data_IF_366651610270
#
_entry.id   IF_366651610270
#
_cell.length_a   1.000
_cell.length_b   1.000
_cell.length_c   1.000
_cell.angle_alpha   90.00
_cell.angle_beta   90.00
_cell.angle_gamma   90.00
#
_symmetry.space_group_name_H-M   'P 1'
#
loop_
_entity.id
_entity.type
_entity.pdbx_description
1 polymer ?
#
# COMPACT_ATOMS: atom_id res chain seq x y z
N UNK A 1 27.20 -51.60 -20.90
CA UNK A 1 28.39 -50.11 -20.72
C UNK A 1 26.86 -48.91 -20.98
N UNK A 2 26.54 -48.44 -19.75
CA UNK A 2 27.37 -47.90 -18.50
C UNK A 2 27.60 -46.30 -18.94
N UNK A 3 26.28 -45.60 -18.34
CA UNK A 3 26.30 -44.34 -17.35
C UNK A 3 25.37 -44.03 -16.73
N UNK A 4 25.72 -44.52 -15.49
CA UNK A 4 24.86 -43.93 -14.75
C UNK A 4 25.18 -42.59 -13.99
N UNK A 5 24.88 -41.76 -14.03
CA UNK A 5 25.34 -40.73 -13.54
C UNK A 5 24.53 -39.67 -11.93
N UNK A 6 25.44 -40.43 -11.18
CA UNK A 6 25.10 -39.95 -9.94
C UNK A 6 25.26 -38.44 -10.00
N UNK A 7 23.90 -37.71 -9.86
CA UNK A 7 24.35 -36.13 -9.17
C UNK A 7 24.61 -35.91 -7.94
N UNK A 8 25.70 -35.49 -7.35
CA UNK A 8 25.86 -35.51 -5.87
C UNK A 8 25.07 -34.27 -5.44
N UNK A 9 24.62 -34.37 -4.31
CA UNK A 9 24.10 -33.17 -3.68
C UNK A 9 24.46 -31.59 -3.34
N UNK A 10 24.49 -30.77 -3.86
CA UNK A 10 24.90 -29.51 -3.69
C UNK A 10 24.73 -29.05 -2.14
N UNK A 11 25.78 -28.87 -1.02
CA UNK A 11 26.38 -28.21 0.34
C UNK A 11 25.24 -27.26 0.17
N UNK A 12 23.99 -27.16 1.40
CA UNK A 12 23.44 -26.13 1.40
C UNK A 12 24.27 -25.13 2.29
N UNK A 13 24.53 -23.84 2.21
CA UNK A 13 25.69 -23.02 2.84
C UNK A 13 24.68 -22.38 4.04
N UNK A 14 25.18 -22.58 5.16
CA UNK A 14 23.70 -22.49 6.36
C UNK A 14 23.97 -21.00 6.42
N UNK A 15 22.97 -20.07 6.07
CA UNK A 15 22.91 -18.58 5.93
C UNK A 15 23.15 -18.21 7.11
N UNK A 16 23.07 -18.84 8.66
CA UNK A 16 22.72 -18.65 9.88
C UNK A 16 24.14 -18.02 10.21
N UNK A 17 25.34 -19.14 9.85
CA UNK A 17 26.82 -18.83 10.09
C UNK A 17 27.40 -17.75 9.72
N UNK A 18 26.59 -17.48 8.58
CA UNK A 18 27.32 -16.52 7.83
C UNK A 18 26.97 -15.12 8.06
N UNK A 19 25.42 -14.83 8.99
CA UNK A 19 25.16 -14.06 9.44
C UNK A 19 25.54 -13.74 11.23
N UNK A 20 26.03 -14.54 11.44
CA UNK A 20 26.52 -14.93 13.33
C UNK A 20 28.18 -13.84 12.83
N UNK A 21 28.83 -14.21 11.64
CA UNK A 21 30.01 -13.60 11.38
C UNK A 21 30.28 -12.04 11.67
N UNK A 22 28.83 -11.89 10.36
CA UNK A 22 29.25 -10.36 10.29
C UNK A 22 28.67 -8.84 11.36
N UNK A 23 27.99 -9.61 12.60
CA UNK A 23 27.38 -9.13 13.18
C UNK A 23 28.71 -9.09 14.95
N UNK A 24 29.71 -10.01 14.66
CA UNK A 24 30.92 -10.28 15.21
C UNK A 24 31.93 -9.08 14.73
N UNK A 25 31.99 -9.26 13.53
CA UNK A 25 33.27 -7.95 12.83
C UNK A 25 32.93 -6.63 13.16
N UNK A 26 31.11 -6.62 13.42
CA UNK A 26 30.87 -5.17 13.41
C UNK A 26 30.99 -4.69 15.43
N UNK A 27 31.23 -5.88 15.89
CA UNK A 27 31.60 -5.58 17.69
C UNK A 27 32.77 -5.21 17.65
N UNK A 28 33.75 -5.72 16.88
CA UNK A 28 35.22 -5.08 17.59
C UNK A 28 35.66 -3.73 17.11
N UNK A 29 34.90 -2.96 16.11
CA UNK A 29 35.02 -1.36 16.63
C UNK A 29 34.36 -0.78 16.98
N UNK A 30 35.39 -0.91 18.77
CA UNK A 30 34.37 -0.19 19.81
C UNK A 30 34.91 1.37 19.51
N UNK A 31 33.91 2.32 20.20
CA UNK A 31 34.37 3.67 19.95
C UNK A 31 33.10 4.45 20.64
N UNK A 32 33.17 5.07 22.05
CA UNK A 32 32.43 5.83 22.80
C UNK A 32 31.88 4.99 24.06
N UNK A 33 32.68 5.41 24.97
CA UNK A 33 32.13 5.37 26.38
C UNK A 33 31.20 6.41 26.95
N UNK A 34 30.52 6.28 27.17
CA UNK A 34 29.71 7.56 28.21
C UNK A 34 30.23 7.95 29.29
N UNK A 35 30.56 9.29 29.55
CA UNK A 35 31.01 9.81 30.49
C UNK A 35 30.40 10.35 31.62
N UNK A 36 30.34 9.74 32.95
CA UNK A 36 29.97 9.71 34.17
C UNK A 36 30.80 10.69 35.36
N UNK A 37 29.42 11.71 35.68
CA UNK A 37 29.69 12.02 37.25
C UNK A 37 30.70 12.83 37.88
N UNK A 38 30.69 13.81 38.26
CA UNK A 38 31.87 14.74 39.32
C UNK A 38 30.82 14.68 39.93
N UNK A 39 30.98 13.96 41.29
CA UNK A 39 29.79 14.54 42.30
C UNK A 39 31.31 14.89 43.45
N UNK A 40 30.94 16.47 44.06
CA UNK A 40 31.31 16.57 45.53
C UNK A 40 32.75 17.32 45.72
N UNK A 41 32.48 18.50 46.84
CA UNK A 41 33.67 18.75 47.83
C UNK A 41 33.51 20.30 47.66
N UNK A 42 33.85 20.98 48.89
CA UNK A 42 34.15 22.55 49.81
C UNK A 42 32.59 22.98 49.95
N UNK A 43 32.57 23.74 50.85
CA UNK A 43 33.12 23.87 52.33
C UNK A 43 31.92 24.33 53.43
N UNK A 44 32.07 23.84 54.31
CA UNK A 44 31.95 24.07 55.73
C UNK A 44 32.42 25.72 55.64
N UNK A 45 31.79 27.09 56.08
CA UNK A 45 31.97 27.93 56.77
C UNK A 45 30.93 28.69 58.05
N UNK A 46 31.09 28.29 58.75
CA UNK A 46 30.11 28.75 60.23
C UNK A 46 29.99 30.08 60.26
N UNK A 47 29.14 30.80 60.89
CA UNK A 47 28.73 31.69 61.89
C UNK A 47 27.30 32.19 62.05
N UNK A 48 26.66 32.71 63.33
CA UNK A 48 26.64 32.57 64.67
C UNK A 48 25.50 32.45 65.37
N UNK A 49 25.65 31.58 66.19
CA UNK A 49 24.71 31.36 67.22
C UNK A 49 24.23 32.97 67.62
N UNK A 50 23.18 33.46 67.52
CA UNK A 50 22.60 34.25 68.50
C UNK A 50 21.08 34.03 68.58
N UNK A 51 20.72 33.61 70.08
CA UNK A 51 19.79 33.48 70.69
C UNK A 51 19.04 35.23 71.32
N UNK A 52 18.30 35.60 71.20
CA UNK A 52 17.16 36.91 71.57
C UNK A 52 16.18 36.91 70.56
N UNK A 53 14.97 36.01 71.05
CA UNK A 53 14.00 36.25 71.74
C UNK A 53 12.51 37.16 71.20
N UNK A 54 11.72 36.73 71.06
CA UNK A 54 10.07 37.26 71.55
C UNK A 54 9.11 37.51 69.78
N UNK A 55 8.34 36.74 69.83
CA UNK A 55 7.09 37.32 68.88
C UNK A 55 7.48 37.11 67.31
N UNK A 56 7.60 35.54 67.11
CA UNK A 56 7.51 35.48 65.42
C UNK A 56 6.17 34.48 65.25
N UNK A 57 4.76 34.82 65.03
CA UNK A 57 3.54 34.07 64.76
C UNK A 57 4.12 33.36 63.58
N UNK A 58 3.28 32.15 63.79
CA UNK A 58 4.42 30.90 62.53
C UNK A 58 3.54 31.39 61.32
N UNK A 59 4.32 31.66 60.52
CA UNK A 59 4.47 32.37 59.21
C UNK A 59 4.11 31.04 58.16
N UNK A 60 2.62 30.68 57.80
CA UNK A 60 2.40 29.71 56.87
C UNK A 60 2.75 29.89 55.79
N UNK A 61 3.92 28.95 55.67
CA UNK A 61 4.71 28.74 54.18
C UNK A 61 4.78 27.80 53.83
N UNK A 62 5.54 27.11 52.61
CA UNK A 62 5.31 26.15 51.82
C UNK A 62 6.27 24.70 52.60
N UNK A 63 6.00 23.61 52.89
CA UNK A 63 6.37 22.76 53.90
C UNK A 63 5.95 23.41 55.43
N UNK A 64 5.14 24.57 55.83
CA UNK A 64 4.92 24.38 57.37
C UNK A 64 3.13 24.87 57.10
N UNK A 65 2.29 23.77 56.99
CA UNK A 65 1.23 23.78 57.10
C UNK A 65 0.43 24.67 58.48
N UNK A 66 -1.02 24.73 58.20
CA UNK A 66 -1.32 25.93 59.84
C UNK A 66 -1.36 24.65 60.63
N UNK A 67 -1.57 24.76 61.96
CA UNK A 67 -1.61 23.43 63.10
C UNK A 67 -2.92 23.10 63.06
N UNK A 68 -3.85 23.96 62.76
CA UNK A 68 -5.17 23.42 62.86
C UNK A 68 -5.85 22.70 61.01
N UNK A 69 -5.19 22.37 60.47
CA UNK A 69 -5.31 21.68 59.01
C UNK A 69 -3.97 20.63 59.26
N UNK A 70 -3.09 20.21 60.08
CA UNK A 70 -2.25 19.10 60.04
C UNK A 70 -3.06 18.07 60.42
N UNK A 71 -3.16 16.51 60.10
CA UNK A 71 -3.85 15.76 60.47
C UNK A 71 -3.05 15.16 61.58
N UNK A 72 -3.52 14.85 62.50
CA UNK A 72 -3.18 14.14 63.64
C UNK A 72 -2.90 12.77 63.36
N UNK A 73 -1.58 12.36 64.09
CA UNK A 73 -0.72 11.45 63.99
C UNK A 73 -1.43 10.16 64.33
N UNK A 74 -1.52 9.23 63.50
CA UNK A 74 -2.55 7.94 63.65
C UNK A 74 -3.47 8.24 62.66
N UNK A 75 -4.42 9.74 62.79
CA UNK A 75 -5.33 9.83 61.68
C UNK A 75 -5.64 10.25 60.56
N UNK A 76 -5.88 9.22 59.50
CA UNK A 76 -5.92 9.38 57.86
C UNK A 76 -7.05 10.29 57.55
N UNK A 77 -6.34 11.25 57.05
CA UNK A 77 -7.37 12.15 56.67
C UNK A 77 -8.58 12.16 55.66
N UNK A 78 -8.38 10.64 55.40
CA UNK A 78 -9.74 10.21 54.58
C UNK A 78 -10.91 9.73 55.25
N UNK A 79 -12.13 9.77 55.61
CA UNK A 79 -12.45 9.43 56.94
C UNK A 79 -13.04 7.53 56.02
N UNK A 80 -13.11 7.94 54.79
CA UNK A 80 -14.11 6.82 53.82
C UNK A 80 -12.23 5.91 53.55
N UNK A 81 -10.93 6.10 54.14
CA UNK A 81 -10.13 5.19 53.60
C UNK A 81 -9.88 5.22 51.94
N UNK A 82 -8.59 4.57 51.71
CA UNK A 82 -8.75 4.11 50.15
C UNK A 82 -10.00 3.11 50.16
N UNK A 83 -10.39 3.41 49.05
CA UNK A 83 -11.30 2.39 48.25
C UNK A 83 -10.73 0.99 48.12
N UNK A 84 -11.16 -0.31 48.89
CA UNK A 84 -10.46 -1.58 48.89
C UNK A 84 -10.65 -1.70 47.21
N UNK A 85 -9.41 -1.57 46.41
CA UNK A 85 -9.24 -2.00 45.03
C UNK A 85 -10.14 -2.96 44.95
N UNK A 86 -11.26 -3.39 43.65
CA UNK A 86 -11.98 -4.14 43.52
C UNK A 86 -11.78 -5.49 43.11
N UNK A 87 -11.14 -6.69 44.37
CA UNK A 87 -10.93 -8.15 43.73
C UNK A 87 -11.89 -8.71 42.83
N UNK A 88 -11.41 -9.00 41.83
CA UNK A 88 -11.66 -9.69 40.98
C UNK A 88 -13.18 -10.76 41.14
N UNK A 89 -13.84 -10.03 40.69
CA UNK A 89 -15.50 -10.18 40.63
C UNK A 89 -16.54 -9.96 39.66
N UNK A 90 -16.49 -10.38 38.19
CA UNK A 90 -17.06 -10.53 37.28
C UNK A 90 -18.09 -9.75 36.76
N UNK A 91 -17.73 -8.94 35.37
CA UNK A 91 -17.97 -8.66 33.99
C UNK A 91 -17.75 -9.12 32.87
N UNK A 92 -18.59 -9.95 32.55
CA UNK A 92 -18.55 -10.75 31.57
C UNK A 92 -18.29 -10.41 29.79
N UNK A 93 -17.73 -10.95 29.42
CA UNK A 93 -17.41 -10.65 27.49
C UNK A 93 -16.58 -10.22 27.15
N UNK A 94 -15.83 -11.29 27.62
CA UNK A 94 -13.94 -10.91 26.45
C UNK A 94 -14.03 -12.56 26.48
N UNK A 95 -13.72 -12.41 24.90
CA UNK A 95 -13.43 -13.56 24.10
C UNK A 95 -12.31 -14.09 24.59
N UNK A 96 -12.77 -15.90 24.60
CA UNK A 96 -11.85 -16.75 24.20
C UNK A 96 -10.83 -16.57 23.26
N UNK A 97 -9.53 -15.82 23.47
CA UNK A 97 -8.68 -15.86 22.17
C UNK A 97 -7.43 -16.76 23.12
N UNK A 98 -6.95 -17.98 22.57
CA UNK A 98 -5.79 -18.82 23.59
C UNK A 98 -4.85 -17.51 23.01
N UNK A 99 -4.44 -17.13 24.38
CA UNK A 99 -3.03 -15.72 24.92
C UNK A 99 -1.82 -16.74 24.49
N UNK A 100 -1.23 -16.83 23.36
CA UNK A 100 0.08 -17.79 22.95
C UNK A 100 0.99 -16.50 23.97
N UNK A 101 2.50 -16.39 24.08
CA UNK A 101 2.95 -16.09 24.30
C UNK A 101 3.78 -14.57 23.52
N UNK A 102 2.79 -13.68 24.07
CA UNK A 102 2.96 -12.57 22.70
C UNK A 102 4.30 -11.58 22.71
N UNK A 103 5.16 -12.10 22.13
CA UNK A 103 6.53 -12.01 21.84
C UNK A 103 6.17 -10.03 21.95
N UNK A 104 7.45 -9.58 22.61
CA UNK A 104 7.20 -8.05 22.63
C UNK A 104 6.90 -7.48 21.48
N UNK A 105 7.55 -7.91 20.47
CA UNK A 105 7.76 -7.49 18.95
C UNK A 105 6.02 -7.43 18.62
N UNK A 106 5.09 -8.77 18.85
CA UNK A 106 3.93 -8.24 18.45
C UNK A 106 3.05 -7.77 19.15
N UNK A 107 3.27 -7.24 20.16
CA UNK A 107 2.52 -6.26 21.24
C UNK A 107 2.81 -4.67 20.27
N UNK A 108 4.20 -4.86 19.85
CA UNK A 108 4.75 -3.67 19.69
C UNK A 108 3.97 -3.73 17.99
N UNK A 109 3.90 -4.64 17.24
CA UNK A 109 3.76 -4.49 15.84
C UNK A 109 1.96 -3.97 15.80
N UNK A 110 1.16 -4.86 16.72
CA UNK A 110 -0.01 -4.62 17.46
C UNK A 110 -0.36 -2.75 17.62
N UNK A 111 0.54 -1.99 18.48
CA UNK A 111 0.36 -1.01 18.60
C UNK A 111 0.27 0.32 17.88
N UNK A 112 1.49 -0.66 17.18
CA UNK A 112 1.85 0.77 16.01
C UNK A 112 0.89 0.36 14.87
N UNK A 113 -0.17 -0.61 14.85
CA UNK A 113 -0.81 -0.45 13.74
C UNK A 113 -2.97 0.06 14.23
N UNK A 114 -2.50 0.22 15.26
CA UNK A 114 -4.24 0.30 16.63
C UNK A 114 -4.24 1.83 15.73
N UNK A 115 -5.67 1.97 15.58
CA UNK A 115 -6.51 3.32 15.48
C UNK A 115 -6.86 4.04 16.59
N UNK A 116 -6.23 5.91 16.50
CA UNK A 116 -6.00 6.52 17.29
C UNK A 116 -6.90 7.77 16.81
N UNK A 117 -7.96 8.71 17.38
CA UNK A 117 -9.13 9.31 16.57
C UNK A 117 -8.01 11.03 17.16
N UNK A 118 -7.03 11.47 16.11
CA UNK A 118 -6.90 12.46 16.10
C UNK A 118 -7.73 13.77 16.09
N UNK A 119 -8.03 15.30 16.25
CA UNK A 119 -8.77 16.06 15.75
C UNK A 119 -7.61 17.43 15.36
N UNK A 120 -8.01 17.14 13.87
CA UNK A 120 -6.92 18.32 13.09
C UNK A 120 -8.36 19.48 12.51
N UNK A 121 -7.98 20.53 12.20
CA UNK A 121 -8.99 21.42 11.62
C UNK A 121 -10.10 21.13 11.13
N UNK A 122 -9.79 20.53 10.35
CA UNK A 122 -10.90 19.90 8.89
C UNK A 122 -11.93 18.81 10.02
N UNK A 123 -11.78 18.36 11.70
CA UNK A 123 -12.40 16.94 12.09
C UNK A 123 -11.89 16.07 12.63
N UNK A 124 -12.37 15.37 13.09
CA UNK A 124 -11.82 14.14 13.90
C UNK A 124 -11.82 13.19 12.77
N UNK A 125 -10.19 12.65 12.48
CA UNK A 125 -10.13 11.63 11.44
C UNK A 125 -9.32 10.51 12.47
N UNK A 126 -9.33 9.30 11.86
CA UNK A 126 -8.98 7.83 12.71
C UNK A 126 -7.90 7.68 11.32
N UNK A 127 -6.82 7.48 12.43
CA UNK A 127 -5.39 7.52 12.05
C UNK A 127 -4.42 6.35 12.70
N UNK A 128 -3.35 5.87 12.44
CA UNK A 128 -2.66 5.24 13.09
C UNK A 128 -1.90 6.06 14.28
N UNK A 129 -1.35 4.73 14.85
CA UNK A 129 -0.44 5.24 16.20
C UNK A 129 1.14 5.80 15.56
N UNK A 130 1.23 5.05 14.85
CA UNK A 130 2.36 5.38 13.92
C UNK A 130 2.19 6.47 13.23
N UNK A 131 1.40 7.21 12.66
CA UNK A 131 1.09 8.26 11.57
C UNK A 131 0.63 9.60 12.69
N UNK A 132 -0.12 9.00 13.88
CA UNK A 132 -0.22 10.17 15.03
C UNK A 132 1.62 10.84 15.50
N UNK A 133 2.16 9.60 16.04
CA UNK A 133 3.69 10.04 16.25
C UNK A 133 4.48 10.98 15.36
N UNK A 134 4.55 10.05 14.22
CA UNK A 134 5.34 10.84 13.15
C UNK A 134 4.70 12.57 13.16
N UNK A 135 3.50 12.90 12.74
CA UNK A 135 2.48 14.44 13.03
C UNK A 135 3.22 14.55 14.15
N UNK A 136 3.27 14.41 15.73
CA UNK A 136 3.76 14.84 16.47
C UNK A 136 5.15 15.42 16.52
N UNK A 137 6.01 14.39 16.38
CA UNK A 137 7.48 14.71 15.82
C UNK A 137 7.77 15.82 14.76
N UNK A 138 7.22 15.90 13.76
CA UNK A 138 6.79 16.84 12.91
C UNK A 138 6.84 18.33 13.75
N UNK A 139 5.56 18.11 14.13
CA UNK A 139 4.98 19.46 14.91
C UNK A 139 5.96 20.11 15.89
N UNK A 140 6.51 19.13 16.94
CA UNK A 140 7.76 19.76 17.60
C UNK A 140 8.51 20.00 17.11
N UNK A 141 9.47 19.63 15.76
CA UNK A 141 10.58 19.79 14.73
C UNK A 141 10.02 21.70 14.46
N UNK A 142 8.91 21.46 13.99
CA UNK A 142 8.33 22.86 13.39
C UNK A 142 8.03 24.21 15.06
N UNK A 143 8.36 23.86 15.37
CA UNK A 143 8.11 24.82 16.61
C UNK A 143 9.53 25.00 17.35
N UNK A 144 10.67 24.52 16.74
CA UNK A 144 11.86 24.72 16.91
C UNK A 144 12.78 23.74 17.90
N UNK A 145 11.86 22.95 18.18
CA UNK A 145 12.78 21.49 18.76
C UNK A 145 13.89 20.42 18.30
N UNK A 146 15.14 21.05 18.51
CA UNK A 146 16.32 20.66 17.99
C UNK A 146 16.51 19.07 18.02
N UNK A 147 15.50 18.36 19.34
CA UNK A 147 15.96 16.69 19.27
C UNK A 147 14.76 16.41 18.12
N UNK A 148 13.63 16.82 18.03
CA UNK A 148 12.75 16.64 17.55
C UNK A 148 12.86 16.84 16.08
N UNK A 149 13.47 18.02 15.32
CA UNK A 149 13.96 17.85 14.40
C UNK A 149 15.01 17.32 13.92
N UNK A 150 16.07 16.75 14.61
CA UNK A 150 17.48 15.88 14.64
C UNK A 150 16.62 14.43 14.05
N UNK A 151 15.27 14.39 15.10
CA UNK A 151 14.64 13.06 14.94
C UNK A 151 14.45 12.94 13.25
N UNK A 152 13.32 13.97 12.48
CA UNK A 152 12.41 13.69 11.77
C UNK A 152 13.64 14.05 10.69
N UNK A 153 14.26 14.87 10.15
CA UNK A 153 15.83 14.59 9.49
C UNK A 153 15.83 13.30 9.34
N UNK A 154 16.76 12.25 10.27
CA UNK A 154 17.07 11.36 10.61
C UNK A 154 15.76 9.99 10.03
N UNK A 155 14.65 10.65 10.23
CA UNK A 155 13.44 9.30 9.66
C UNK A 155 13.56 9.43 8.07
N UNK A 156 13.44 10.99 7.83
CA UNK A 156 13.11 11.84 6.28
C UNK A 156 14.72 10.70 5.70
N UNK A 157 15.76 11.05 5.65
CA UNK A 157 17.08 10.29 5.24
C UNK A 157 16.88 8.78 5.63
N UNK A 158 16.73 8.00 6.30
CA UNK A 158 16.56 6.62 6.36
C UNK A 158 15.37 6.46 4.85
N UNK A 159 13.98 6.99 5.10
CA UNK A 159 13.49 6.40 4.29
C UNK A 159 13.49 6.70 2.75
N UNK A 160 13.98 7.74 2.83
CA UNK A 160 14.81 8.29 1.21
C UNK A 160 16.08 6.86 0.50
N UNK A 161 16.75 6.50 2.04
CA UNK A 161 17.58 5.71 1.07
C UNK A 161 17.47 4.19 1.15
N UNK A 162 16.41 4.17 2.10
CA UNK A 162 15.04 3.16 1.46
C UNK A 162 14.71 3.01 0.57
N UNK A 163 14.04 4.08 -0.22
CA UNK A 163 13.02 3.97 -1.31
C UNK A 163 14.75 4.09 -2.49
N UNK A 164 15.47 4.44 -2.44
CA UNK A 164 16.59 4.43 -3.20
C UNK A 164 17.18 3.03 -3.71
N UNK A 165 17.38 2.40 -2.27
CA UNK A 165 17.92 0.90 -2.92
C UNK A 165 16.80 0.21 -2.87
N UNK A 166 15.40 0.37 -3.03
CA UNK A 166 14.57 -0.29 -3.55
C UNK A 166 14.48 0.01 -5.08
N UNK A 167 14.71 1.39 -5.41
CA UNK A 167 14.87 2.16 -6.67
C UNK A 167 15.94 1.50 -7.67
N UNK A 168 17.06 1.63 -6.99
CA UNK A 168 18.38 0.88 -7.53
C UNK A 168 18.36 -0.73 -7.80
N UNK A 169 17.63 -1.24 -7.13
CA UNK A 169 17.09 -2.80 -6.61
C UNK A 169 16.39 -3.44 -7.90
N UNK A 170 15.46 -2.42 -8.20
CA UNK A 170 14.22 -2.38 -9.53
C UNK A 170 14.61 -2.35 -10.92
N UNK A 171 15.99 -1.29 -10.77
CA UNK A 171 16.36 -0.70 -11.75
C UNK A 171 17.57 -2.14 -12.38
N UNK A 172 17.91 -2.36 -11.73
CA UNK A 172 19.02 -4.00 -11.62
C UNK A 172 18.12 -4.73 -12.15
N UNK A 173 16.91 -5.60 -11.45
CA UNK A 173 15.91 -6.40 -12.52
C UNK A 173 15.86 -6.15 -13.53
N UNK A 174 15.37 -4.75 -13.79
CA UNK A 174 14.54 -4.63 -15.07
C UNK A 174 15.61 -4.88 -16.13
N UNK A 175 17.15 -3.82 -15.82
CA UNK A 175 18.06 -4.17 -16.81
C UNK A 175 18.53 -5.78 -16.90
N UNK A 176 18.45 -6.29 -16.09
CA UNK A 176 19.09 -7.71 -15.85
C UNK A 176 17.81 -8.31 -16.83
N UNK A 177 16.64 -8.31 -16.97
CA UNK A 177 15.49 -9.03 -17.64
C UNK A 177 15.79 -8.63 -19.09
N UNK A 178 15.71 -7.39 -19.35
CA UNK A 178 16.12 -6.43 -20.18
C UNK A 178 17.28 -7.41 -21.50
N UNK A 179 18.21 -7.51 -20.62
CA UNK A 179 19.49 -8.59 -20.93
C UNK A 179 19.78 -9.79 -21.30
N UNK A 180 18.53 -10.61 -20.50
CA UNK A 180 18.32 -12.03 -20.49
C UNK A 180 17.20 -12.34 -21.61
N UNK A 181 16.36 -11.07 -22.25
CA UNK A 181 15.52 -11.07 -23.24
C UNK A 181 16.20 -11.47 -24.12
N UNK A 182 17.13 -10.53 -24.79
CA UNK A 182 17.88 -10.74 -25.72
C UNK A 182 18.73 -12.00 -26.12
N UNK A 183 19.37 -12.43 -24.72
CA UNK A 183 19.82 -13.95 -24.99
C UNK A 183 19.03 -14.88 -25.45
N UNK A 184 17.74 -14.67 -24.29
CA UNK A 184 16.98 -15.85 -25.03
C UNK A 184 16.41 -15.51 -26.54
N UNK A 185 16.02 -14.20 -27.01
CA UNK A 185 15.65 -14.24 -28.37
C UNK A 185 16.85 -14.86 -29.61
N UNK A 186 17.84 -14.89 -28.89
CA UNK A 186 19.05 -15.28 -29.84
C UNK A 186 19.13 -16.74 -29.61
N UNK A 187 19.02 -17.45 -28.47
CA UNK A 187 18.88 -18.75 -28.41
C UNK A 187 17.74 -19.54 -29.41
N UNK A 188 16.13 -18.78 -29.36
CA UNK A 188 15.24 -19.16 -30.02
C UNK A 188 15.66 -18.63 -31.27
N UNK A 189 16.01 -17.76 -32.30
CA UNK A 189 16.29 -17.63 -33.75
C UNK A 189 16.98 -18.85 -33.72
N UNK A 190 18.67 -19.08 -33.17
CA UNK A 190 19.70 -19.68 -33.83
C UNK A 190 18.82 -21.41 -33.76
N UNK A 191 18.22 -21.70 -32.93
CA UNK A 191 17.45 -22.61 -32.87
C UNK A 191 16.28 -22.94 -34.39
N UNK A 192 15.66 -22.23 -35.02
CA UNK A 192 14.96 -21.74 -35.91
C UNK A 192 13.51 -22.57 -35.23
N UNK A 193 12.88 -21.32 -34.00
CA UNK A 193 11.95 -21.38 -33.24
C UNK A 193 11.25 -19.75 -33.14
N UNK A 194 10.13 -19.76 -33.06
CA UNK A 194 9.28 -18.47 -32.62
C UNK A 194 9.57 -18.62 -31.17
N UNK A 195 9.46 -17.05 -30.74
CA UNK A 195 9.88 -16.42 -29.39
C UNK A 195 8.13 -16.68 -29.07
N UNK A 196 8.02 -17.51 -27.76
CA UNK A 196 7.30 -17.48 -26.91
C UNK A 196 6.44 -16.24 -27.07
N UNK A 197 4.90 -16.39 -27.28
CA UNK A 197 3.56 -15.23 -26.70
C UNK A 197 3.94 -14.81 -25.38
N UNK A 198 4.04 -15.59 -24.54
CA UNK A 198 3.64 -15.84 -22.76
C UNK A 198 5.65 -14.94 -22.63
N UNK A 199 5.99 -14.59 -23.15
CA UNK A 199 7.51 -13.83 -22.75
C UNK A 199 7.11 -12.68 -23.19
N UNK A 200 7.05 -12.08 -21.97
CA UNK A 200 7.12 -10.42 -22.33
C UNK A 200 8.19 -10.13 -22.41
N UNK A 201 7.72 -9.06 -23.43
CA UNK A 201 9.04 -8.21 -24.29
C UNK A 201 9.46 -6.77 -23.35
N UNK A 202 10.83 -6.88 -23.75
CA UNK A 202 11.48 -5.72 -22.84
C UNK A 202 10.64 -4.57 -22.49
N UNK A 203 10.15 -4.26 -23.62
CA UNK A 203 9.25 -3.40 -23.82
C UNK A 203 7.36 -2.99 -22.50
N UNK A 204 7.27 -4.29 -22.07
CA UNK A 204 6.19 -4.77 -21.70
C UNK A 204 6.68 -4.55 -20.01
N UNK A 205 8.24 -4.18 -19.79
CA UNK A 205 8.35 -4.29 -18.92
C UNK A 205 8.91 -2.43 -18.22
N UNK A 206 8.06 -2.39 -17.42
CA UNK A 206 8.45 -0.18 -16.91
C UNK A 206 8.98 -0.41 -15.28
N UNK A 207 9.53 0.72 -14.99
CA UNK A 207 9.80 1.08 -13.85
C UNK A 207 9.35 2.55 -13.41
N UNK A 208 8.91 2.72 -12.13
CA UNK A 208 8.34 4.15 -11.88
C UNK A 208 8.58 4.25 -10.31
N UNK A 209 9.59 5.50 -10.10
CA UNK A 209 9.89 5.51 -8.91
C UNK A 209 8.51 5.36 -7.84
N UNK A 210 7.49 5.93 -8.11
CA UNK A 210 5.98 5.88 -7.58
C UNK A 210 5.27 5.10 -7.46
N UNK A 211 5.47 3.75 -8.24
CA UNK A 211 4.72 2.74 -8.32
C UNK A 211 5.74 0.92 -8.48
N UNK A 212 6.68 1.09 -8.73
CA UNK A 212 7.75 0.57 -8.98
C UNK A 212 7.69 -0.15 -10.16
N UNK A 213 8.38 -1.86 -9.79
CA UNK A 213 8.30 -2.40 -11.37
C UNK A 213 6.79 -2.54 -11.69
N UNK A 214 6.43 -2.82 -13.28
CA UNK A 214 5.30 -3.40 -13.69
C UNK A 214 5.61 -3.96 -14.46
N UNK A 215 5.11 -5.06 -14.64
CA UNK A 215 5.08 -5.98 -16.08
C UNK A 215 3.43 -5.23 -17.07
N UNK A 216 3.23 -5.01 -18.06
CA UNK A 216 1.58 -4.95 -18.83
C UNK A 216 2.02 -5.80 -19.83
N UNK A 217 2.86 -6.66 -19.83
CA UNK A 217 2.58 -7.71 -20.99
C UNK A 217 2.73 -9.53 -20.24
N UNK A 218 2.11 -10.77 -20.78
CA UNK A 218 2.46 -11.85 -20.40
C UNK A 218 3.70 -12.20 -19.91
N UNK A 219 3.78 -12.64 -18.53
CA UNK A 219 4.85 -13.28 -17.92
C UNK A 219 4.73 -14.28 -18.11
N UNK A 220 3.41 -15.55 -18.03
CA UNK A 220 3.66 -16.95 -18.07
C UNK A 220 2.41 -17.17 -19.06
N UNK A 221 1.73 -18.84 -19.05
CA UNK A 221 0.96 -18.85 -20.09
C UNK A 221 -0.16 -19.01 -19.51
N UNK A 222 -0.55 -17.95 -18.28
CA UNK A 222 -1.75 -17.86 -17.20
C UNK A 222 -1.63 -16.54 -18.04
N UNK A 223 -0.95 -15.67 -17.74
CA UNK A 223 -0.84 -14.29 -17.87
C UNK A 223 -1.17 -14.23 -19.60
N UNK A 224 -0.38 -14.72 -20.43
CA UNK A 224 -0.79 -14.89 -21.83
C UNK A 224 -2.50 -15.09 -22.15
N UNK A 225 -3.14 -15.93 -21.51
CA UNK A 225 -4.50 -16.55 -21.51
C UNK A 225 -5.27 -15.31 -21.38
N UNK A 226 -4.67 -14.81 -20.26
CA UNK A 226 -5.52 -13.00 -19.32
C UNK A 226 -5.22 -11.91 -20.37
N UNK A 227 -4.21 -11.81 -21.04
CA UNK A 227 -4.69 -10.58 -22.14
C UNK A 227 -4.59 -11.24 -23.03
N UNK A 228 -4.70 -12.19 -23.66
CA UNK A 228 -5.78 -12.74 -24.91
C UNK A 228 -7.23 -12.54 -24.88
N UNK A 229 -7.97 -13.22 -23.68
CA UNK A 229 -9.44 -12.68 -23.02
C UNK A 229 -9.42 -11.16 -23.27
N UNK A 230 -8.59 -10.46 -22.11
CA UNK A 230 -8.67 -8.76 -22.45
C UNK A 230 -8.66 -8.80 -24.10
N UNK A 231 -8.14 -8.98 -25.14
CA UNK A 231 -8.15 -8.64 -26.28
C UNK A 231 -9.70 -9.41 -26.81
N UNK A 232 -9.94 -10.46 -26.39
CA UNK A 232 -11.63 -10.68 -26.80
C UNK A 232 -12.88 -9.71 -26.55
N UNK A 233 -12.15 -9.31 -25.02
CA UNK A 233 -13.13 -8.75 -24.33
C UNK A 233 -13.36 -6.92 -25.48
N UNK A 234 -11.93 -6.30 -25.63
CA UNK A 234 -11.73 -5.27 -26.50
C UNK A 234 -12.46 -5.70 -27.60
N UNK A 235 -12.15 -6.34 -28.35
CA UNK A 235 -12.77 -6.75 -30.02
C UNK A 235 -14.34 -6.70 -29.70
N UNK A 236 -14.72 -7.24 -29.25
CA UNK A 236 -16.33 -7.61 -28.70
C UNK A 236 -16.85 -6.28 -28.44
N UNK A 237 -16.30 -5.64 -27.47
CA UNK A 237 -16.58 -4.17 -26.78
C UNK A 237 -16.64 -3.53 -28.04
N UNK A 238 -15.51 -3.23 -28.97
CA UNK A 238 -15.13 -2.30 -30.26
C UNK A 238 -16.73 -2.65 -31.15
N UNK A 239 -16.88 -3.77 -31.49
CA UNK A 239 -17.74 -3.86 -32.33
C UNK A 239 -19.54 -3.81 -31.25
N UNK A 240 -19.99 -3.87 -30.24
CA UNK A 240 -20.78 -3.25 -29.38
C UNK A 240 -20.39 -1.53 -29.69
N UNK A 241 -20.13 -1.07 -29.74
CA UNK A 241 -19.62 0.37 -29.40
C UNK A 241 -20.34 1.44 -30.96
N UNK A 242 -19.96 0.09 -31.77
CA UNK A 242 -20.62 0.54 -33.53
C UNK A 242 -21.72 0.38 -33.28
N UNK A 243 -22.30 -0.95 -32.84
CA UNK A 243 -23.87 -1.41 -32.88
C UNK A 243 -24.38 -0.15 -32.36
N UNK A 244 -24.19 0.06 -30.81
CA UNK A 244 -25.13 1.04 -30.26
C UNK A 244 -24.86 2.59 -30.97
N UNK A 245 -23.86 3.07 -31.41
CA UNK A 245 -23.47 4.16 -32.14
C UNK A 245 -24.77 3.99 -33.13
N UNK A 246 -25.07 3.30 -34.22
CA UNK A 246 -25.43 2.83 -34.98
C UNK A 246 -27.44 3.07 -34.84
N UNK A 247 -27.79 2.42 -33.84
CA UNK A 247 -28.94 2.02 -33.02
C UNK A 247 -29.56 3.06 -32.19
N UNK A 248 -28.68 3.33 -31.08
CA UNK A 248 -29.18 4.39 -30.31
C UNK A 248 -28.76 6.11 -30.55
N UNK A 249 -27.44 6.27 -31.23
CA UNK A 249 -27.24 7.19 -31.75
C UNK A 249 -27.33 8.27 -32.86
N UNK A 250 -27.64 7.43 -33.83
CA UNK A 250 -28.57 7.72 -34.83
C UNK A 250 -28.94 9.22 -35.70
N UNK A 251 -29.31 9.72 -34.23
CA UNK A 251 -29.86 11.34 -34.91
C UNK A 251 -28.51 12.31 -34.31
N UNK A 252 -28.06 12.96 -34.95
CA UNK A 252 -27.16 14.27 -35.29
C UNK A 252 -27.40 15.36 -34.28
N UNK A 253 -26.63 15.37 -33.46
CA UNK A 253 -26.49 16.08 -32.41
C UNK A 253 -26.79 15.77 -30.54
N UNK A 254 -27.25 14.21 -30.87
CA UNK A 254 -27.37 13.62 -29.80
C UNK A 254 -26.30 13.27 -28.81
N UNK A 255 -25.49 12.65 -29.63
CA UNK A 255 -24.35 12.31 -28.72
C UNK A 255 -22.94 13.49 -27.62
N UNK A 256 -24.00 13.43 -26.73
CA UNK A 256 -22.68 14.36 -25.78
C UNK A 256 -22.21 13.70 -24.64
N UNK A 257 -22.04 12.64 -24.99
CA UNK A 257 -21.07 11.48 -24.08
C UNK A 257 -20.73 10.01 -24.66
N UNK A 258 -19.31 9.45 -24.07
CA UNK A 258 -18.84 8.17 -24.42
C UNK A 258 -20.56 7.00 -23.74
N UNK A 259 -19.90 5.75 -24.99
CA UNK A 259 -20.96 4.58 -24.63
C UNK A 259 -19.93 4.11 -23.52
N UNK A 260 -20.78 3.14 -22.88
CA UNK A 260 -20.47 2.39 -21.84
C UNK A 260 -19.36 1.24 -22.51
N UNK A 261 -19.07 0.67 -23.66
CA UNK A 261 -18.94 -0.12 -24.81
C UNK A 261 -17.30 0.90 -24.90
N UNK A 262 -17.66 2.07 -25.65
CA UNK A 262 -16.10 2.65 -25.68
C UNK A 262 -15.39 2.95 -24.56
N UNK A 263 -16.26 3.60 -23.66
CA UNK A 263 -15.53 3.44 -22.15
C UNK A 263 -14.86 2.28 -21.74
N UNK A 264 -14.96 0.84 -21.95
CA UNK A 264 -14.50 -0.07 -21.72
C UNK A 264 -13.22 -0.44 -22.59
N UNK A 265 -13.64 -0.44 -23.72
CA UNK A 265 -12.52 -0.42 -25.15
C UNK A 265 -11.27 0.58 -24.23
N UNK A 266 -11.09 1.86 -24.13
CA UNK A 266 -10.13 2.35 -23.80
C UNK A 266 -9.76 2.05 -22.36
N UNK A 267 -10.28 1.38 -21.55
CA UNK A 267 -10.18 1.10 -20.22
C UNK A 267 -8.99 -0.20 -20.75
N UNK A 268 -9.68 -1.44 -21.58
CA UNK A 268 -8.89 -2.30 -21.79
C UNK A 268 -7.28 -2.06 -22.39
N UNK A 269 -7.55 -1.13 -23.49
CA UNK A 269 -6.76 -0.42 -24.23
C UNK A 269 -5.37 -0.27 -23.46
N UNK A 270 -5.71 0.31 -22.18
CA UNK A 270 -4.63 1.07 -21.43
C UNK A 270 -4.01 -0.01 -20.66
N UNK A 271 -4.66 -1.49 -20.05
CA UNK A 271 -4.03 -2.06 -19.81
C UNK A 271 -3.37 -3.63 -20.85
N UNK A 272 -2.60 -3.01 -21.83
CA UNK A 272 -2.81 -4.21 -22.56
C UNK A 272 -1.23 -3.61 -22.99
N UNK A 273 0.10 -4.13 -23.44
CA UNK A 273 1.41 -3.85 -23.93
C UNK A 273 1.30 -3.11 -25.27
N UNK A 274 1.89 -2.36 -25.67
CA UNK A 274 1.79 -1.19 -26.55
C UNK A 274 1.73 -1.86 -27.83
N UNK A 275 2.23 -3.14 -28.40
CA UNK A 275 2.13 -4.06 -29.33
C UNK A 275 1.16 -4.48 -29.80
N UNK A 276 0.03 -4.38 -28.37
CA UNK A 276 -1.58 -5.08 -28.40
C UNK A 276 -2.24 -4.07 -28.92
N UNK A 277 -2.22 -3.05 -28.12
CA UNK A 277 -2.71 -1.76 -28.45
C UNK A 277 -3.09 -1.16 -29.95
N UNK A 278 -4.28 -1.52 -30.28
CA UNK A 278 -4.97 -1.21 -31.35
C UNK A 278 -3.83 0.69 -31.85
N UNK A 279 -3.72 0.37 -33.07
CA UNK A 279 -2.55 1.62 -33.59
C UNK A 279 -4.10 2.23 -33.91
N UNK A 280 -3.91 3.71 -33.67
CA UNK A 280 -4.98 4.34 -34.01
C UNK A 280 -5.74 4.70 -35.77
N UNK A 281 -4.67 4.45 -36.50
CA UNK A 281 -5.30 3.90 -37.92
C UNK A 281 -5.87 2.94 -37.89
N UNK A 282 -5.42 1.44 -37.35
CA UNK A 282 -5.98 -0.04 -37.47
C UNK A 282 -7.65 0.07 -36.83
N UNK A 283 -7.27 1.18 -35.85
CA UNK A 283 -8.98 1.60 -34.92
C UNK A 283 -9.76 1.67 -35.58
N UNK A 284 -9.08 3.15 -36.69
CA UNK A 284 -10.05 3.64 -37.92
C UNK A 284 -10.47 2.70 -38.55
N UNK A 285 -9.62 1.90 -39.35
CA UNK A 285 -10.19 1.01 -40.46
C UNK A 285 -11.05 -0.15 -39.89
N UNK A 286 -10.61 -0.92 -38.50
CA UNK A 286 -12.03 -1.74 -38.63
C UNK A 286 -13.31 -1.00 -37.80
N UNK A 287 -13.04 0.48 -37.35
CA UNK A 287 -14.25 1.31 -37.03
C UNK A 287 -14.96 1.51 -38.71
N UNK A 288 -14.22 1.84 -39.81
CA UNK A 288 -14.83 2.37 -40.89
C UNK A 288 -15.63 1.16 -41.95
N UNK A 289 -14.63 -0.17 -41.57
CA UNK A 289 -15.36 -1.25 -41.81
C UNK A 289 -16.57 -1.80 -41.01
N UNK A 290 -16.68 -1.57 -40.29
CA UNK A 290 -18.19 -1.84 -39.28
C UNK A 290 -19.15 -0.98 -39.64
N UNK A 291 -18.78 0.33 -39.65
CA UNK A 291 -19.93 1.46 -40.34
C UNK A 291 -20.45 1.17 -41.20
N UNK A 292 -19.90 0.68 -42.34
CA UNK A 292 -19.73 0.67 -43.29
C UNK A 292 -20.72 -0.81 -44.02
N UNK A 293 -20.58 -2.11 -42.36
CA UNK A 293 -21.40 -3.39 -42.81
C UNK A 293 -22.60 -3.06 -42.57
N UNK A 294 -23.68 -3.77 -43.11
CA UNK A 294 -24.98 -3.88 -43.26
C UNK A 294 -25.51 -3.98 -41.94
N UNK A 295 -26.18 -3.51 -41.05
CA UNK A 295 -27.01 -4.29 -39.53
C UNK A 295 -27.25 -5.56 -39.56
N UNK A 296 -28.02 -6.21 -40.06
CA UNK A 296 -27.85 -7.86 -40.60
C UNK A 296 -26.34 -8.31 -39.69
N UNK A 297 -25.40 -7.74 -40.60
CA UNK A 297 -24.04 -8.68 -40.67
C UNK A 297 -23.31 -7.86 -39.58
N UNK A 298 -23.82 -6.56 -39.01
CA UNK A 298 -23.06 -6.06 -37.42
C UNK A 298 -23.67 -7.05 -36.26
N UNK A 299 -24.72 -6.98 -36.84
CA UNK A 299 -25.66 -8.22 -35.58
C UNK A 299 -24.85 -9.88 -35.41
N UNK A 300 -24.57 -10.24 -36.65
CA UNK A 300 -24.27 -11.47 -36.48
C UNK A 300 -22.38 -11.31 -35.85
N UNK A 301 -21.70 -10.10 -36.73
CA UNK A 301 -20.03 -9.91 -35.72
C UNK A 301 -20.60 -9.40 -34.49
N UNK A 302 -21.39 -8.74 -33.83
CA UNK A 302 -21.77 -8.85 -32.40
C UNK A 302 -22.35 -10.43 -31.81
N UNK A 303 -22.74 -11.04 -32.56
CA UNK A 303 -23.13 -12.07 -31.66
C UNK A 303 -21.86 -13.13 -31.73
N UNK A 304 -21.20 -13.33 -32.98
CA UNK A 304 -20.12 -13.47 -32.72
C UNK A 304 -18.39 -13.57 -31.93
N UNK A 305 -18.71 -12.34 -32.00
CA UNK A 305 -17.49 -11.63 -31.04
C UNK A 305 -18.03 -12.06 -29.42
N UNK A 306 -19.53 -12.12 -28.84
CA UNK A 306 -19.83 -12.09 -27.74
C UNK A 306 -19.81 -13.61 -27.05
N UNK A 307 -20.08 -14.92 -28.23
CA UNK A 307 -20.06 -16.50 -28.22
C UNK A 307 -18.36 -16.44 -28.09
N UNK A 308 -17.29 -15.85 -28.88
CA UNK A 308 -16.49 -16.00 -28.34
C UNK A 308 -16.04 -15.83 -26.84
N UNK A 309 -16.39 -14.63 -26.02
CA UNK A 309 -16.30 -14.83 -24.58
C UNK A 309 -17.26 -16.21 -23.75
N UNK A 310 -17.91 -16.70 -24.59
CA UNK A 310 -19.15 -17.78 -24.01
C UNK A 310 -20.24 -17.04 -23.24
N UNK A 311 -20.64 -15.89 -24.07
CA UNK A 311 -21.78 -14.85 -23.40
C UNK A 311 -22.97 -15.04 -24.44
N UNK A 312 -24.02 -14.78 -24.26
CA UNK A 312 -24.86 -14.41 -25.40
C UNK A 312 -24.62 -12.67 -25.45
N UNK A 313 -24.95 -12.22 -27.15
CA UNK A 313 -24.74 -10.77 -27.40
C UNK A 313 -26.40 -9.70 -26.67
N UNK A 314 -26.00 -8.53 -26.23
CA UNK A 314 -26.68 -8.01 -25.47
C UNK A 314 -27.19 -6.71 -26.49
N UNK A 315 -28.20 -7.26 -27.63
CA UNK A 315 -28.94 -6.51 -28.42
C UNK A 315 -29.69 -5.50 -28.11
N UNK A 316 -30.41 -5.63 -27.01
CA UNK A 316 -31.45 -4.27 -26.76
C UNK A 316 -30.98 -3.81 -25.59
N UNK A 317 -29.50 -3.89 -25.41
CA UNK A 317 -28.99 -3.00 -23.95
C UNK A 317 -27.85 -2.43 -24.09
N UNK A 318 -27.95 -1.42 -23.78
CA UNK A 318 -26.66 -0.37 -24.35
C UNK A 318 -25.47 -0.57 -23.20
N UNK A 319 -25.62 -1.70 -21.99
CA UNK A 319 -25.09 -2.06 -21.36
C UNK A 319 -24.79 -3.53 -21.67
N UNK A 320 -23.59 -3.82 -21.57
CA UNK A 320 -23.05 -5.01 -21.61
C UNK A 320 -23.36 -6.01 -20.53
N UNK A 321 -23.45 -6.68 -20.69
CA UNK A 321 -22.79 -8.20 -19.13
C UNK A 321 -21.38 -8.71 -19.41
N UNK A 322 -20.84 -7.65 -18.62
CA UNK A 322 -19.34 -7.57 -18.17
C UNK A 322 -19.19 -8.21 -17.00
N UNK A 323 -18.42 -9.10 -16.84
CA UNK A 323 -18.21 -9.83 -15.64
C UNK A 323 -17.45 -8.81 -13.96
N UNK A 324 -18.25 -8.85 -13.46
CA UNK A 324 -17.18 -8.22 -12.12
C UNK A 324 -15.72 -8.27 -11.99
N UNK A 325 -15.44 -9.15 -12.22
CA UNK A 325 -14.03 -9.68 -12.33
C UNK A 325 -13.38 -8.90 -13.22
N UNK A 326 -13.74 -8.67 -14.21
CA UNK A 326 -13.01 -7.66 -15.43
C UNK A 326 -13.08 -6.19 -14.90
N UNK A 327 -14.49 -5.71 -14.91
CA UNK A 327 -14.54 -4.27 -13.51
C UNK A 327 -13.76 -4.00 -12.73
N UNK A 328 -13.69 -4.74 -11.89
CA UNK A 328 -12.73 -5.08 -10.45
C UNK A 328 -10.99 -4.85 -10.98
N UNK A 329 -10.34 -5.61 -12.34
CA UNK A 329 -9.16 -5.24 -13.37
C UNK A 329 -9.29 -4.18 -13.72
N UNK A 330 -10.18 -3.34 -14.32
CA UNK A 330 -10.33 -2.29 -14.67
C UNK A 330 -10.30 -0.88 -13.87
N UNK A 331 -10.14 -1.59 -12.24
CA UNK A 331 -10.13 -0.08 -11.48
C UNK A 331 -11.62 0.25 -11.26
N UNK A 332 -12.70 -0.05 -11.84
CA UNK A 332 -14.35 0.38 -11.61
C UNK A 332 -14.55 -0.10 -10.89
N UNK A 333 -15.46 0.50 -10.15
CA UNK A 333 -16.60 0.42 -9.09
C UNK A 333 -17.88 -0.22 -10.16
N UNK A 334 -18.25 -1.63 -10.29
CA UNK A 334 -19.22 -2.30 -11.17
C UNK A 334 -20.77 -1.30 -10.56
N UNK A 335 -21.12 -0.93 -9.26
CA UNK A 335 -22.02 -0.63 -8.77
C UNK A 335 -22.00 0.90 -9.41
N UNK A 336 -20.80 1.89 -9.45
CA UNK A 336 -20.97 2.83 -9.75
C UNK A 336 -21.48 3.37 -10.99
N UNK A 337 -20.93 2.11 -11.72
CA UNK A 337 -21.02 2.36 -13.22
C UNK A 337 -22.39 2.37 -13.60
N UNK A 338 -22.88 0.89 -13.05
CA UNK A 338 -24.49 0.60 -13.47
C UNK A 338 -25.19 1.70 -12.93
N UNK A 339 -25.27 2.37 -11.89
CA UNK A 339 -25.79 3.70 -11.47
C UNK A 339 -25.50 4.74 -12.64
N UNK A 340 -24.32 5.18 -12.72
CA UNK A 340 -24.21 6.00 -13.81
C UNK A 340 -24.82 6.06 -15.43
N UNK A 341 -24.90 4.63 -15.73
CA UNK A 341 -25.65 4.69 -17.01
C UNK A 341 -26.42 4.29 -16.88
N UNK A 342 -27.88 3.80 -16.06
CA UNK A 342 -29.10 3.37 -15.61
C UNK A 342 -29.64 4.82 -15.65
N UNK A 343 -29.13 5.95 -14.97
CA UNK A 343 -29.24 7.09 -14.78
C UNK A 343 -29.67 7.81 -16.34
N UNK A 344 -28.52 7.35 -17.42
CA UNK A 344 -28.92 7.92 -18.50
C UNK A 344 -29.75 7.35 -19.54
N UNK A 345 -29.88 6.14 -19.38
CA UNK A 345 -31.20 5.21 -19.93
C UNK A 345 -32.32 5.99 -19.78
N UNK A 346 -32.40 6.00 -18.21
CA UNK A 346 -33.67 7.14 -18.01
C UNK A 346 -34.65 8.34 -18.07
N UNK A 347 -32.95 9.16 -19.41
CA UNK A 347 -33.32 10.34 -19.65
C UNK A 347 -33.47 10.86 -21.24
N UNK A 348 -33.42 9.59 -22.18
CA UNK A 348 -33.36 9.11 -23.27
C UNK A 348 -34.99 8.20 -23.24
#
# INVERSE_FOLDING_TARGET
MGDDHQTKPRKRVDETRFRQELFRKAAVKGELQPERAHADEHSESARPNIRSDLFARPSTGYGNPPVETRFAKGQSGNPKGRPRGSGKGGAKGKSTQPVSPTTIDEVRRRHVASRVKIRDGDGVREISTYEALLRQIEKLAFSGGVQATRLAIGIHEQTARELEAEHQDCLAWVTEYRANYVARAAAYERAGEAIPDWIAWPEDVHYSIEKGHRITGPYDAAGLENCLLLKRWRDAMFVKMIYDEAIFFWRPGVRTSLTTAEFIVFKIDTLMPKRWKLASQEMREREAALIWSSRPRLIEQLQEAFEALGIAAPLNHPMPPVPDKLFRALGINPKQLRAKFSAMEARQ
#
